data_IF_838269999426
#
_entry.id   IF_838269999426
#
_cell.length_a   1.000
_cell.length_b   1.000
_cell.length_c   1.000
_cell.angle_alpha   90.00
_cell.angle_beta   90.00
_cell.angle_gamma   90.00
#
_symmetry.space_group_name_H-M   'P 1'
#
loop_
_entity.id
_entity.type
_entity.pdbx_description
1 polymer ?
#
# COMPACT_ATOMS: atom_id res chain seq x y z
N UNK A 1 -34.51 -19.88 -16.40
CA UNK A 1 -34.69 -19.18 -15.02
C UNK A 1 -34.19 -17.85 -15.93
N UNK A 2 -34.70 -16.95 -16.08
CA UNK A 2 -34.07 -15.27 -16.56
C UNK A 2 -33.09 -15.30 -14.89
N UNK A 3 -31.60 -14.77 -15.08
CA UNK A 3 -30.74 -14.01 -13.94
C UNK A 3 -31.72 -12.78 -13.52
N UNK A 4 -32.02 -12.88 -11.95
CA UNK A 4 -32.11 -12.08 -11.39
C UNK A 4 -31.81 -10.28 -11.94
N UNK A 5 -32.37 -9.39 -12.63
CA UNK A 5 -31.93 -8.01 -12.81
C UNK A 5 -31.42 -7.44 -11.73
N UNK A 6 -31.52 -7.36 -10.34
CA UNK A 6 -30.38 -7.19 -9.37
C UNK A 6 -29.43 -7.44 -9.71
N UNK A 7 -28.63 -8.57 -10.34
CA UNK A 7 -27.44 -8.75 -10.31
C UNK A 7 -26.58 -7.97 -11.43
N UNK A 8 -27.48 -7.91 -12.87
CA UNK A 8 -26.75 -6.78 -13.40
C UNK A 8 -26.79 -5.47 -12.99
N UNK A 9 -27.71 -4.77 -12.39
CA UNK A 9 -27.41 -4.08 -11.88
C UNK A 9 -26.32 -3.55 -11.02
N UNK A 10 -26.09 -4.69 -9.93
CA UNK A 10 -24.69 -4.77 -9.35
C UNK A 10 -23.74 -5.00 -9.94
N UNK A 11 -23.45 -5.41 -11.05
CA UNK A 11 -22.54 -5.63 -11.63
C UNK A 11 -22.41 -4.59 -12.70
N UNK A 12 -22.90 -3.70 -13.18
CA UNK A 12 -22.83 -2.35 -13.63
C UNK A 12 -22.45 -1.25 -12.86
N UNK A 13 -23.28 -1.43 -11.63
CA UNK A 13 -22.82 -0.26 -10.51
C UNK A 13 -21.46 -0.79 -9.92
N UNK A 14 -20.45 -1.79 -10.12
CA UNK A 14 -19.13 -2.44 -9.41
C UNK A 14 -18.57 -2.22 -10.59
N UNK A 15 -18.58 -2.23 -11.97
CA UNK A 15 -17.72 -1.17 -12.99
C UNK A 15 -17.86 0.16 -12.99
N UNK A 16 -18.70 0.47 -13.07
CA UNK A 16 -18.77 1.95 -12.86
C UNK A 16 -17.41 2.48 -11.72
N UNK A 17 -18.04 1.94 -10.75
CA UNK A 17 -17.18 2.60 -9.36
C UNK A 17 -15.40 2.00 -9.70
N UNK A 18 -15.02 0.96 -10.04
CA UNK A 18 -14.24 0.72 -10.84
C UNK A 18 -13.37 1.85 -11.83
N UNK A 19 -14.52 1.92 -12.44
CA UNK A 19 -13.63 3.12 -14.02
C UNK A 19 -13.30 3.66 -13.28
N UNK A 20 -14.57 4.25 -12.05
CA UNK A 20 -13.97 6.07 -11.48
C UNK A 20 -12.60 5.49 -10.70
N UNK A 21 -12.27 4.49 -9.93
CA UNK A 21 -10.90 4.50 -9.05
C UNK A 21 -9.70 4.52 -10.31
N UNK A 22 -9.93 3.55 -11.18
CA UNK A 22 -9.28 3.34 -12.20
C UNK A 22 -8.41 5.01 -12.82
N UNK A 23 -9.35 5.57 -13.29
CA UNK A 23 -9.62 7.28 -13.89
C UNK A 23 -8.55 8.00 -12.60
N UNK A 24 -9.33 7.97 -11.74
CA UNK A 24 -8.58 8.82 -10.27
C UNK A 24 -7.36 8.56 -9.88
N UNK A 25 -7.33 7.28 -9.72
CA UNK A 25 -5.53 7.09 -9.44
C UNK A 25 -4.83 7.19 -10.46
N UNK A 26 -4.88 7.09 -12.03
CA UNK A 26 -4.59 7.52 -13.21
C UNK A 26 -3.80 9.18 -12.98
N UNK A 27 -4.99 9.56 -12.52
CA UNK A 27 -4.88 11.49 -12.38
C UNK A 27 -4.41 12.11 -11.35
N UNK A 28 -4.35 11.30 -10.06
CA UNK A 28 -3.92 11.86 -8.94
C UNK A 28 -2.44 11.61 -9.19
N UNK A 29 -1.67 10.65 -9.36
CA UNK A 29 -0.42 10.42 -9.95
C UNK A 29 0.47 11.06 -10.32
N UNK A 30 -0.51 11.18 -11.94
CA UNK A 30 0.12 12.26 -12.79
C UNK A 30 0.32 14.06 -12.31
N UNK A 31 -0.74 14.28 -11.53
CA UNK A 31 -1.30 15.93 -11.12
C UNK A 31 -1.22 16.20 -9.47
N UNK A 32 -1.23 15.06 -8.91
CA UNK A 32 -1.43 15.24 -7.10
C UNK A 32 -3.36 15.21 -7.03
N UNK A 33 -3.90 15.40 -5.62
CA UNK A 33 -4.94 15.39 -5.43
C UNK A 33 -5.34 17.33 -5.42
N UNK A 34 -4.92 17.93 -5.42
CA UNK A 34 -5.30 19.36 -5.55
C UNK A 34 -5.37 19.80 -7.00
N UNK A 35 -4.43 19.37 -7.78
CA UNK A 35 -4.93 19.83 -9.46
C UNK A 35 -5.47 18.98 -9.96
N UNK A 36 -6.30 17.83 -9.68
CA UNK A 36 -7.24 17.37 -10.09
C UNK A 36 -8.60 17.27 -9.97
N UNK A 37 -9.82 18.02 -10.80
CA UNK A 37 -10.55 17.73 -10.29
C UNK A 37 -12.13 16.82 -10.61
N UNK A 38 -12.96 16.53 -9.74
CA UNK A 38 -14.04 15.38 -10.31
C UNK A 38 -14.60 15.61 -11.66
N UNK A 39 -14.47 16.28 -12.23
CA UNK A 39 -14.88 16.91 -13.76
C UNK A 39 -13.93 15.73 -14.68
N UNK A 40 -12.51 16.46 -14.40
CA UNK A 40 -11.43 15.49 -15.15
C UNK A 40 -11.81 14.23 -14.67
N UNK A 41 -11.93 13.35 -13.79
CA UNK A 41 -11.57 11.85 -12.97
C UNK A 41 -13.24 11.55 -14.04
N UNK A 42 -14.04 12.17 -13.79
CA UNK A 42 -15.58 11.16 -15.06
C UNK A 42 -15.33 11.73 -16.71
N UNK A 43 -14.60 12.59 -16.61
CA UNK A 43 -14.40 12.50 -18.71
C UNK A 43 -13.17 11.42 -18.79
N UNK A 44 -12.24 11.23 -18.02
CA UNK A 44 -11.45 10.12 -18.19
C UNK A 44 -12.11 8.90 -17.81
N UNK A 45 -13.02 8.36 -17.00
CA UNK A 45 -13.56 7.36 -16.75
C UNK A 45 -15.05 7.05 -17.52
N UNK A 46 -15.28 8.28 -18.41
CA UNK A 46 -16.46 8.39 -19.53
C UNK A 46 -17.78 7.82 -19.02
N UNK A 47 -17.84 8.47 -17.48
CA UNK A 47 -19.48 8.17 -16.98
C UNK A 47 -19.89 9.62 -16.86
N UNK A 48 -20.88 9.80 -15.99
CA UNK A 48 -21.68 10.91 -15.70
C UNK A 48 -21.45 11.34 -14.52
N UNK A 49 -21.50 12.74 -14.03
CA UNK A 49 -21.42 13.28 -12.96
C UNK A 49 -21.94 12.79 -11.72
N UNK A 50 -23.66 12.49 -12.20
CA UNK A 50 -24.31 11.94 -11.01
C UNK A 50 -23.88 10.57 -10.77
N UNK A 51 -23.31 9.47 -11.49
CA UNK A 51 -22.49 8.06 -11.39
C UNK A 51 -21.48 8.64 -10.22
N UNK A 52 -20.47 9.36 -10.40
CA UNK A 52 -19.81 9.62 -9.21
C UNK A 52 -20.21 9.64 -7.87
N UNK A 53 -21.37 10.76 -7.70
CA UNK A 53 -21.78 11.27 -6.65
C UNK A 53 -22.68 9.87 -6.16
N UNK A 54 -23.52 8.89 -6.87
CA UNK A 54 -23.69 8.04 -6.26
C UNK A 54 -22.90 6.98 -5.90
N UNK A 55 -21.46 6.77 -6.04
CA UNK A 55 -20.66 5.80 -5.40
C UNK A 55 -19.60 7.28 -4.77
N UNK A 56 -19.44 7.96 -4.61
CA UNK A 56 -18.37 9.05 -4.00
C UNK A 56 -19.01 10.22 -3.46
N UNK A 57 -19.29 10.61 -1.93
CA UNK A 57 -19.76 11.62 -1.86
C UNK A 57 -18.88 12.82 -2.24
N UNK A 58 -17.62 12.79 -2.05
CA UNK A 58 -16.78 13.61 -2.76
C UNK A 58 -15.45 13.09 -3.14
N UNK A 59 -14.63 14.48 -3.23
CA UNK A 59 -13.03 14.12 -3.89
C UNK A 59 -12.55 13.27 -3.04
N UNK A 60 -12.71 13.71 -1.55
CA UNK A 60 -11.83 13.49 -0.75
C UNK A 60 -12.27 11.70 -0.39
N UNK A 61 -13.53 11.05 -0.60
CA UNK A 61 -14.14 9.82 -0.40
C UNK A 61 -13.63 9.16 -1.58
N UNK A 62 -13.31 9.64 -2.68
CA UNK A 62 -12.86 9.04 -3.87
C UNK A 62 -11.58 8.77 -4.00
N UNK A 63 -10.79 10.37 -3.11
CA UNK A 63 -9.56 10.14 -2.73
C UNK A 63 -9.43 8.92 -1.72
N UNK A 64 -9.56 8.86 -0.89
CA UNK A 64 -9.93 7.82 -0.18
C UNK A 64 -9.48 6.07 -0.51
N UNK A 65 -10.65 5.90 -1.26
CA UNK A 65 -10.97 4.69 -1.73
C UNK A 65 -9.64 4.55 -2.84
N UNK A 66 -8.98 5.71 -3.65
CA UNK A 66 -7.79 4.85 -4.37
C UNK A 66 -6.67 4.77 -3.37
N UNK A 67 -6.95 5.77 -2.48
CA UNK A 67 -5.45 5.42 -1.61
C UNK A 67 -5.46 3.92 -1.29
N UNK A 68 -6.52 3.61 -0.65
CA UNK A 68 -6.86 2.24 0.35
C UNK A 68 -6.50 0.95 -1.30
N UNK A 69 -7.26 1.25 -2.50
CA UNK A 69 -7.09 0.57 -3.18
C UNK A 69 -5.41 0.19 -3.69
N UNK A 70 -4.87 1.72 -3.74
CA UNK A 70 -3.52 1.52 -4.03
C UNK A 70 -3.15 0.53 -2.80
N UNK A 71 -3.14 0.81 -1.47
CA UNK A 71 -2.40 0.45 -0.47
C UNK A 71 -2.26 -1.54 -0.06
N UNK A 72 -3.83 -1.73 -1.00
CA UNK A 72 -4.00 -3.47 -0.70
C UNK A 72 -3.23 -3.92 -2.25
N UNK A 73 -3.73 -3.15 -3.16
CA UNK A 73 -2.86 -3.34 -4.27
C UNK A 73 -1.09 -3.84 -3.97
N UNK A 74 -0.25 -2.86 -3.34
CA UNK A 74 0.99 -3.31 -2.56
C UNK A 74 1.19 -4.53 -1.77
N UNK A 75 0.10 -4.68 -0.62
CA UNK A 75 0.16 -6.04 -0.31
C UNK A 75 -0.32 -7.14 -0.15
N UNK A 76 -0.99 -6.96 -1.60
CA UNK A 76 -1.42 -8.35 -2.62
C UNK A 76 -0.21 -8.88 -3.32
N UNK A 77 1.00 -8.03 -3.79
CA UNK A 77 1.52 -8.07 -4.69
C UNK A 77 2.65 -8.63 -3.47
N UNK A 78 2.99 -7.91 -2.08
CA UNK A 78 3.77 -8.53 -1.22
C UNK A 78 3.61 -10.22 -0.96
N UNK A 79 2.95 -10.00 -0.62
CA UNK A 79 1.94 -11.25 -0.07
C UNK A 79 2.52 -12.55 -1.60
N UNK A 80 1.62 -12.11 -2.37
CA UNK A 80 1.75 -12.93 -3.19
C UNK A 80 3.44 -13.66 -3.85
N UNK A 81 4.31 -12.51 -4.11
CA UNK A 81 5.70 -12.60 -4.16
C UNK A 81 6.58 -13.47 -2.85
N UNK A 82 5.93 -13.38 -2.19
CA UNK A 82 6.30 -13.67 -0.70
C UNK A 82 5.95 -15.34 -1.15
N UNK A 83 4.72 -15.53 -1.55
CA UNK A 83 3.93 -16.94 -1.69
C UNK A 83 4.66 -17.84 -2.92
N UNK A 84 5.39 -16.90 -4.00
CA UNK A 84 5.83 -17.92 -5.13
C UNK A 84 7.02 -17.95 -4.51
N UNK A 85 8.15 -17.19 -3.65
CA UNK A 85 9.22 -17.72 -3.45
C UNK A 85 9.32 -18.80 -2.53
N UNK A 86 8.34 -18.96 -1.60
CA UNK A 86 8.02 -20.15 -0.44
C UNK A 86 8.23 -21.25 -0.92
N UNK A 87 7.44 -21.58 -2.59
CA UNK A 87 7.45 -22.38 -2.89
C UNK A 87 8.64 -23.25 -3.73
N UNK A 88 9.79 -21.64 -4.29
CA UNK A 88 10.89 -22.30 -4.73
C UNK A 88 12.16 -22.72 -3.96
N UNK A 89 12.08 -21.65 -2.68
CA UNK A 89 13.18 -21.84 -2.09
C UNK A 89 12.57 -22.14 -0.58
N UNK A 90 12.42 -22.72 0.66
CA UNK A 90 12.50 -22.61 1.85
C UNK A 90 12.84 -21.88 2.76
N UNK A 91 12.91 -20.61 2.67
CA UNK A 91 13.63 -19.60 3.39
C UNK A 91 13.25 -19.58 4.80
N UNK A 92 13.55 -19.16 6.20
CA UNK A 92 13.08 -18.90 7.11
C UNK A 92 12.18 -17.81 7.21
N UNK A 93 11.15 -17.16 8.35
CA UNK A 93 10.23 -16.27 8.15
C UNK A 93 10.87 -14.71 8.48
N UNK A 94 12.17 -14.75 8.62
CA UNK A 94 13.43 -13.50 8.76
C UNK A 94 13.81 -13.63 7.63
N UNK A 95 14.21 -14.67 6.47
CA UNK A 95 14.25 -14.44 4.81
C UNK A 95 13.50 -13.57 4.73
N UNK A 96 11.98 -14.61 4.34
CA UNK A 96 10.93 -13.72 3.67
C UNK A 96 10.63 -12.65 3.93
N UNK A 97 10.62 -11.84 5.59
CA UNK A 97 10.66 -10.16 5.97
C UNK A 97 11.57 -9.66 5.11
N UNK A 98 13.10 -9.57 4.73
CA UNK A 98 13.91 -9.39 4.28
C UNK A 98 13.56 -9.31 3.16
N UNK A 99 13.16 -10.04 2.11
CA UNK A 99 12.99 -9.74 0.87
C UNK A 99 12.01 -9.13 0.63
N UNK A 100 10.13 -9.33 1.17
CA UNK A 100 9.31 -8.66 1.60
C UNK A 100 9.90 -7.08 1.92
N UNK A 101 10.87 -6.60 2.65
CA UNK A 101 11.03 -5.76 2.85
C UNK A 101 11.73 -4.78 1.57
N UNK A 102 12.86 -5.75 0.99
CA UNK A 102 13.10 -5.28 -0.32
C UNK A 102 12.10 -5.43 -1.22
N UNK A 103 11.08 -5.97 -1.56
CA UNK A 103 10.27 -6.34 -2.36
C UNK A 103 9.47 -4.51 -2.57
N UNK A 104 8.82 -4.25 -1.05
CA UNK A 104 8.06 -2.62 -0.75
C UNK A 104 9.11 -1.79 -1.60
N UNK A 105 10.65 -1.97 -0.77
CA UNK A 105 11.52 -0.80 -1.68
C UNK A 105 11.35 -0.61 -3.06
N UNK A 106 11.50 -1.73 -3.69
CA UNK A 106 11.24 -1.55 -5.24
C UNK A 106 10.03 -0.62 -5.63
N UNK A 107 8.81 -1.21 -5.00
CA UNK A 107 7.56 -0.55 -5.23
C UNK A 107 7.72 0.79 -4.81
N UNK A 108 8.45 1.01 -4.21
CA UNK A 108 8.54 2.64 -3.81
C UNK A 108 9.29 3.38 -4.57
N UNK A 109 10.14 2.78 -5.20
CA UNK A 109 11.23 3.56 -6.82
C UNK A 109 9.65 4.35 -8.02
N UNK A 110 8.65 3.09 -7.63
CA UNK A 110 7.86 3.62 -8.47
C UNK A 110 6.89 4.81 -7.83
N UNK A 111 6.84 6.21 -8.67
CA UNK A 111 6.03 6.52 -8.31
C UNK A 111 4.24 7.08 -7.46
N UNK A 112 3.84 5.97 -8.15
CA UNK A 112 2.19 5.72 -7.80
C UNK A 112 1.66 5.65 -6.17
N UNK A 113 2.86 4.94 -5.22
CA UNK A 113 2.60 4.91 -4.19
C UNK A 113 2.97 5.95 -3.32
N UNK A 114 3.94 6.74 -4.18
CA UNK A 114 4.71 7.65 -2.97
C UNK A 114 3.69 8.99 -3.46
N UNK A 115 3.30 9.19 -4.43
CA UNK A 115 2.26 10.45 -4.61
C UNK A 115 1.15 10.59 -4.07
N UNK A 116 0.32 8.98 -4.19
CA UNK A 116 -1.18 9.08 -3.80
C UNK A 116 -0.76 8.66 -2.42
N UNK A 117 -0.34 7.81 -1.96
CA UNK A 117 -0.18 7.38 -0.19
C UNK A 117 0.89 8.07 0.89
N UNK A 118 2.06 8.40 0.14
CA UNK A 118 3.29 9.58 1.27
C UNK A 118 3.29 10.84 1.06
N UNK A 119 2.80 10.76 -0.13
CA UNK A 119 2.72 12.31 -0.38
C UNK A 119 1.12 13.41 0.14
N UNK A 120 0.21 12.71 -0.69
CA UNK A 120 -0.95 13.37 -0.84
C UNK A 120 -1.76 12.98 0.19
N UNK A 121 -1.95 11.59 0.76
CA UNK A 121 -2.71 10.92 1.97
C UNK A 121 -2.88 11.49 3.09
N UNK A 122 -1.43 11.75 4.14
CA UNK A 122 -1.78 12.89 5.12
C UNK A 122 -1.94 13.77 4.86
N UNK A 123 -1.47 14.51 4.31
CA UNK A 123 -1.71 15.75 4.03
C UNK A 123 -3.74 16.21 3.40
N UNK A 124 -4.17 15.21 2.68
CA UNK A 124 -5.48 15.21 2.48
C UNK A 124 -6.08 14.67 3.31
N UNK A 125 -6.29 13.35 3.96
CA UNK A 125 -7.07 12.63 4.80
C UNK A 125 -7.00 13.22 6.00
N UNK A 126 -5.74 13.44 6.83
CA UNK A 126 -5.23 13.48 8.34
C UNK A 126 -4.88 13.07 8.77
N UNK A 127 -4.13 13.15 9.52
CA UNK A 127 -2.97 11.65 10.32
C UNK A 127 -4.28 10.92 11.09
N UNK A 128 -5.18 10.82 11.91
CA UNK A 128 -5.85 9.63 12.18
C UNK A 128 -6.22 8.67 11.24
N UNK A 129 -6.75 9.35 9.89
CA UNK A 129 -7.19 8.09 8.51
C UNK A 129 -5.78 7.60 8.15
N UNK A 130 -4.42 8.45 8.41
CA UNK A 130 -3.42 7.58 7.69
C UNK A 130 -2.43 7.10 8.70
N UNK A 131 -2.84 7.00 9.74
CA UNK A 131 -2.88 5.91 11.27
C UNK A 131 -4.06 4.37 10.81
N UNK A 132 -4.70 4.76 10.53
CA UNK A 132 -5.64 3.93 10.60
C UNK A 132 -5.22 3.10 9.01
N UNK A 133 -5.09 3.73 8.25
CA UNK A 133 -4.66 2.96 6.79
C UNK A 133 -3.25 2.15 7.17
N UNK A 134 -1.94 2.88 7.89
CA UNK A 134 -0.75 2.48 7.87
C UNK A 134 -0.96 1.13 9.55
N UNK A 135 -2.04 1.73 10.21
CA UNK A 135 -2.12 0.54 11.18
C UNK A 135 -3.01 -1.02 10.47
N UNK A 136 -3.51 -0.21 9.64
CA UNK A 136 -4.48 -1.32 8.50
C UNK A 136 -3.89 -2.89 7.71
N UNK A 137 -2.60 -2.18 6.46
CA UNK A 137 -1.84 -2.24 5.94
C UNK A 137 -0.29 -2.63 5.99
N UNK A 138 -0.03 -1.84 7.32
CA UNK A 138 1.51 -2.55 7.28
C UNK A 138 1.55 -2.77 8.89
N UNK A 139 1.05 -2.13 10.17
CA UNK A 139 1.39 -2.90 11.63
C UNK A 139 0.62 -4.43 11.67
N UNK A 140 -0.65 -4.58 11.19
CA UNK A 140 -0.97 -5.63 11.63
C UNK A 140 -0.15 -6.73 11.32
N UNK A 141 -0.44 -6.56 9.24
CA UNK A 141 0.28 -7.55 8.61
C UNK A 141 1.65 -8.27 9.44
N UNK A 142 2.54 -7.05 9.98
CA UNK A 142 3.79 -6.96 10.34
C UNK A 142 3.98 -7.63 11.82
N UNK A 143 2.82 -7.39 12.69
CA UNK A 143 2.66 -7.90 13.73
C UNK A 143 2.05 -9.35 14.04
N UNK A 144 1.54 -9.76 12.82
CA UNK A 144 1.06 -11.37 12.63
C UNK A 144 2.23 -11.86 12.31
N UNK A 145 3.36 -11.57 11.52
CA UNK A 145 4.68 -12.44 11.05
C UNK A 145 5.56 -12.40 12.07
N UNK A 146 5.57 -11.21 12.63
CA UNK A 146 6.77 -11.20 13.70
C UNK A 146 6.32 -11.96 15.25
N UNK A 147 5.14 -12.48 15.53
CA UNK A 147 4.79 -13.34 16.21
C UNK A 147 4.74 -14.41 15.85
N UNK A 148 4.65 -15.22 14.38
CA UNK A 148 5.05 -16.24 13.83
C UNK A 148 6.53 -16.34 14.42
N UNK A 149 7.23 -16.05 13.25
CA UNK A 149 8.98 -15.61 13.58
C UNK A 149 8.88 -16.12 15.63
N UNK A 150 8.46 -15.57 16.22
CA UNK A 150 8.90 -15.59 17.57
C UNK A 150 8.92 -16.90 18.01
N UNK A 151 7.02 -17.42 17.92
CA UNK A 151 6.78 -18.69 17.75
C UNK A 151 7.79 -19.87 17.61
N UNK A 152 8.24 -19.63 16.29
CA UNK A 152 9.35 -20.46 15.13
C UNK A 152 10.70 -20.04 16.00
N UNK A 153 10.94 -19.40 16.85
CA UNK A 153 12.04 -19.44 17.81
C UNK A 153 13.36 -18.86 16.62
N UNK A 154 13.20 -18.08 15.47
CA UNK A 154 13.63 -17.44 14.32
C UNK A 154 14.67 -15.99 15.13
N UNK A 155 13.50 -15.65 15.90
CA UNK A 155 13.73 -14.22 16.48
C UNK A 155 13.61 -14.32 18.18
N UNK A 156 13.86 -13.15 19.24
CA UNK A 156 14.30 -12.99 20.34
C UNK A 156 12.50 -12.50 20.51
N UNK A 157 12.03 -13.28 21.89
CA UNK A 157 10.60 -12.47 22.29
C UNK A 157 10.85 -10.81 22.52
N UNK A 158 10.24 -10.17 21.77
CA UNK A 158 9.49 -8.72 22.06
C UNK A 158 8.22 -8.41 21.92
N UNK A 159 8.07 -7.41 22.25
CA UNK A 159 6.82 -6.79 22.28
C UNK A 159 6.19 -6.45 20.38
N UNK A 160 5.53 -7.69 19.58
CA UNK A 160 5.43 -7.41 18.50
C UNK A 160 4.61 -6.31 17.85
N UNK A 161 4.14 -5.93 18.86
CA UNK A 161 3.24 -4.22 18.08
C UNK A 161 3.58 -3.43 18.09
N UNK A 162 4.93 -3.14 19.10
CA UNK A 162 5.41 -1.85 19.22
C UNK A 162 6.88 -2.10 18.20
N UNK A 163 7.61 -3.03 18.13
CA UNK A 163 8.03 -4.01 16.64
C UNK A 163 7.72 -3.04 15.40
N UNK A 164 6.55 -4.41 15.20
CA UNK A 164 5.68 -3.58 14.31
C UNK A 164 5.64 -1.84 13.74
N UNK A 165 5.44 -1.19 14.59
CA UNK A 165 5.42 -0.04 14.77
C UNK A 165 6.70 0.61 14.11
N UNK A 166 7.48 0.09 14.95
CA UNK A 166 8.79 0.98 14.70
C UNK A 166 9.25 0.26 13.29
N UNK A 167 8.94 -0.64 12.61
CA UNK A 167 9.47 -1.31 11.68
C UNK A 167 8.93 -0.26 10.23
N UNK A 168 7.47 -0.17 10.53
CA UNK A 168 6.51 0.63 9.55
C UNK A 168 6.94 2.06 9.63
N UNK A 169 7.38 2.23 10.72
CA UNK A 169 7.95 3.71 10.77
C UNK A 169 9.38 3.91 9.86
N UNK A 170 10.33 3.21 9.89
CA UNK A 170 11.42 2.73 9.59
C UNK A 170 11.06 2.55 7.66
N UNK A 171 10.14 1.88 7.36
CA UNK A 171 9.95 1.73 5.95
C UNK A 171 9.29 2.91 5.37
N UNK A 172 7.98 3.82 6.09
CA UNK A 172 7.72 4.95 5.90
C UNK A 172 8.89 5.94 5.48
N UNK A 173 9.70 6.39 6.40
CA UNK A 173 10.84 6.87 6.24
C UNK A 173 11.58 6.82 5.04
N UNK A 174 12.60 5.49 4.97
CA UNK A 174 13.10 4.95 3.86
C UNK A 174 11.89 5.37 2.27
N UNK A 175 10.66 4.99 2.22
CA UNK A 175 10.07 5.24 1.54
C UNK A 175 10.34 6.62 0.94
N UNK A 176 9.89 7.75 1.77
CA UNK A 176 10.15 9.33 1.36
C UNK A 176 11.93 9.94 1.10
N UNK A 177 12.68 8.97 1.48
CA UNK A 177 14.22 9.27 1.67
C UNK A 177 14.07 8.49 -0.41
N UNK A 178 13.51 7.45 -0.54
CA UNK A 178 13.53 7.13 -2.27
C UNK A 178 13.34 7.95 -2.71
N UNK A 179 11.62 8.89 -2.63
CA UNK A 179 11.05 9.72 -3.48
C UNK A 179 11.46 11.14 -3.55
N UNK A 180 12.68 11.73 -2.50
CA UNK A 180 12.90 12.99 -2.42
C UNK A 180 14.25 12.72 -3.20
N UNK A 181 14.52 11.64 -3.35
CA UNK A 181 16.24 11.51 -3.83
C UNK A 181 16.72 12.40 -5.31
N UNK A 182 17.55 12.84 -5.80
CA UNK A 182 18.00 13.03 -7.25
C UNK A 182 18.47 11.84 -7.47
N UNK A 183 18.96 10.14 -6.77
CA UNK A 183 19.17 9.06 -7.26
C UNK A 183 18.16 8.39 -6.48
N UNK A 184 16.80 7.73 -6.69
CA UNK A 184 15.83 7.11 -6.06
C UNK A 184 16.31 5.47 -5.96
N UNK A 185 17.30 4.81 -7.15
CA UNK A 185 17.92 3.91 -7.28
C UNK A 185 19.04 3.80 -6.24
N UNK A 186 19.24 4.58 -6.31
CA UNK A 186 20.90 4.48 -5.34
C UNK A 186 20.36 4.72 -3.93
N UNK A 187 19.62 5.36 -3.54
CA UNK A 187 18.71 5.70 -2.08
C UNK A 187 18.19 3.93 -1.74
N UNK A 188 17.54 3.38 -2.45
CA UNK A 188 16.66 2.85 -2.45
C UNK A 188 17.86 1.34 -1.91
N UNK A 189 19.16 1.34 -2.58
CA UNK A 189 19.90 0.08 -2.13
C UNK A 189 20.87 0.27 -1.01
N UNK A 190 20.63 1.71 -0.82
CA UNK A 190 21.34 2.38 1.09
C UNK A 190 20.48 1.93 1.69
N UNK A 191 19.24 2.40 1.47
CA UNK A 191 18.14 1.92 2.35
C UNK A 191 18.07 0.32 2.88
N UNK A 192 17.86 -0.18 1.78
CA UNK A 192 17.68 -1.39 2.02
C UNK A 192 18.65 -2.35 2.72
N UNK A 193 20.44 -2.12 2.28
CA UNK A 193 21.24 -2.81 3.33
C UNK A 193 21.14 -2.29 4.35
N UNK A 194 20.69 -1.04 4.87
CA UNK A 194 20.72 -0.56 6.27
C UNK A 194 19.44 -1.34 7.16
N UNK A 195 18.60 -1.02 6.39
CA UNK A 195 16.89 -2.05 7.15
C UNK A 195 17.01 -3.55 7.21
N UNK A 196 17.71 -3.98 5.95
CA UNK A 196 18.41 -5.34 6.19
C UNK A 196 19.34 -5.61 7.46
N UNK A 197 20.26 -4.90 7.56
CA UNK A 197 21.07 -4.97 8.49
C UNK A 197 20.23 -5.12 10.22
N UNK A 198 19.19 -3.84 10.10
CA UNK A 198 18.40 -3.76 11.43
C UNK A 198 17.68 -5.42 11.18
N UNK A 199 17.10 -5.76 10.85
CA UNK A 199 16.67 -7.00 10.65
C UNK A 199 16.93 -8.17 10.87
N UNK A 200 17.99 -8.25 10.30
CA UNK A 200 19.13 -9.31 10.79
C UNK A 200 19.50 -9.44 12.75
N UNK A 201 19.62 -7.78 13.02
CA UNK A 201 19.71 -8.06 14.38
C UNK A 201 18.66 -8.28 15.34
N UNK A 202 17.27 -8.82 14.56
CA UNK A 202 16.61 -9.31 15.20
C UNK A 202 16.95 -10.91 15.63
N UNK A 203 17.81 -11.59 14.67
CA UNK A 203 17.99 -12.84 15.31
C UNK A 203 18.35 -13.66 16.21
N UNK A 204 17.71 -14.81 17.01
CA UNK A 204 17.98 -15.13 17.98
C UNK A 204 19.29 -15.58 17.83
N UNK A 205 20.16 -15.03 18.78
CA UNK A 205 21.37 -15.50 19.36
C UNK A 205 21.32 -17.22 20.12
#
# INVERSE_FOLDING_TARGET
MPEPVSSLRAEHAAGTRAALLHAARGLFVAKGYAATSTEDVVAAARVTRGALYHHFRDKKDLFRAVMNDVAADIVKRLVGDALDAADETPGTLLDQLREGVGAFLDICVDGDFQRVVLVDGPTVLGPEAWEELTHRYGVSLLTEWLQQAMKSEEIDELPAGDLARLLVALLTEASLMIGRAADPHRTRRDAGRTLDRIIVGLRRQ
#
